data_IF_679082808292
#
_entry.id   IF_679082808292
#
_cell.length_a   1.000
_cell.length_b   1.000
_cell.length_c   1.000
_cell.angle_alpha   90.00
_cell.angle_beta   90.00
_cell.angle_gamma   90.00
#
_symmetry.space_group_name_H-M   'P 1'
#
loop_
_entity.id
_entity.type
_entity.pdbx_description
1 polymer ?
#
# COMPACT_ATOMS: atom_id res chain seq x y z
N UNK A 1 -10.30 -1.13 -14.72
CA UNK A 1 -9.29 -1.98 -15.73
C UNK A 1 -8.28 -1.93 -14.59
N UNK A 2 -7.45 -0.54 -13.78
CA UNK A 2 -6.33 -0.99 -13.15
C UNK A 2 -6.47 -1.67 -12.01
N UNK A 3 -7.75 -1.47 -11.27
CA UNK A 3 -7.92 -3.12 -10.16
C UNK A 3 -7.73 -4.26 -10.91
N UNK A 4 -8.25 -4.74 -11.99
CA UNK A 4 -8.00 -6.05 -12.73
C UNK A 4 -6.48 -6.16 -12.91
N UNK A 5 -5.68 -5.82 -13.49
CA UNK A 5 -4.31 -5.48 -14.23
C UNK A 5 -3.32 -5.65 -12.75
N UNK A 6 -3.62 -4.74 -11.86
CA UNK A 6 -3.07 -4.91 -10.24
C UNK A 6 -3.75 -6.69 -9.52
N UNK A 7 -4.42 -6.74 -9.51
CA UNK A 7 -5.02 -8.27 -8.95
C UNK A 7 -4.47 -9.52 -9.70
N UNK A 8 -4.26 -9.51 -11.55
CA UNK A 8 -3.69 -10.38 -12.16
C UNK A 8 -2.21 -10.33 -12.40
N UNK A 9 -2.09 -8.99 -11.92
CA UNK A 9 0.09 -9.22 -11.63
C UNK A 9 0.42 -9.38 -10.51
N UNK A 10 -0.71 -9.32 -9.14
CA UNK A 10 -0.35 -10.22 -7.77
C UNK A 10 -0.71 -11.46 -8.06
N UNK A 11 -1.41 -11.99 -8.75
CA UNK A 11 -1.90 -13.13 -8.78
C UNK A 11 -0.26 -14.05 -9.77
N UNK A 12 -0.03 -13.79 -10.52
CA UNK A 12 1.13 -13.86 -11.46
C UNK A 12 2.32 -13.81 -10.67
N UNK A 13 2.71 -13.10 -9.86
CA UNK A 13 3.90 -12.72 -9.19
C UNK A 13 3.73 -14.04 -7.90
N UNK A 14 2.87 -14.13 -6.87
CA UNK A 14 2.41 -14.89 -6.24
C UNK A 14 2.80 -16.78 -6.74
N UNK A 15 2.20 -17.25 -7.76
CA UNK A 15 2.51 -17.83 -8.39
C UNK A 15 4.11 -18.30 -8.75
N UNK A 16 4.44 -17.30 -8.83
CA UNK A 16 6.25 -17.75 -9.65
C UNK A 16 7.25 -17.55 -8.32
N UNK A 17 6.42 -17.43 -7.26
CA UNK A 17 7.40 -16.94 -5.95
C UNK A 17 8.07 -18.58 -5.59
N UNK A 18 9.62 -18.56 -5.51
CA UNK A 18 10.17 -19.82 -5.76
C UNK A 18 10.86 -20.19 -4.25
N UNK A 19 10.15 -19.35 -3.17
CA UNK A 19 10.73 -19.41 -1.44
C UNK A 19 9.13 -19.68 -0.62
N UNK A 20 8.25 -19.84 -1.47
CA UNK A 20 6.53 -20.05 -1.31
C UNK A 20 6.25 -21.54 -1.74
N UNK A 21 5.78 -22.31 -0.61
CA UNK A 21 5.14 -23.80 -0.85
C UNK A 21 4.12 -23.56 -1.24
N UNK A 22 3.78 -24.29 -1.94
CA UNK A 22 2.43 -25.12 -2.99
C UNK A 22 1.60 -24.69 -1.83
N UNK A 23 1.16 -25.02 -0.66
CA UNK A 23 -0.37 -24.97 0.57
C UNK A 23 0.06 -23.64 0.82
N UNK A 24 0.77 -22.67 0.99
CA UNK A 24 0.73 -21.49 1.46
C UNK A 24 0.48 -20.48 0.17
N UNK A 25 0.81 -21.26 -0.84
CA UNK A 25 0.40 -20.09 -2.09
C UNK A 25 -0.93 -20.16 -2.19
N UNK A 26 -1.43 -21.42 -2.18
CA UNK A 26 -2.63 -21.92 -2.67
C UNK A 26 -3.93 -21.32 -1.61
N UNK A 27 -3.58 -21.53 -0.25
CA UNK A 27 -4.42 -20.02 0.54
C UNK A 27 -3.61 -18.83 0.11
N UNK A 28 -3.02 -18.02 0.30
CA UNK A 28 -2.60 -16.73 -0.24
C UNK A 28 -3.82 -16.58 -1.55
N UNK A 29 -3.75 -17.40 -2.57
CA UNK A 29 -4.63 -17.21 -4.08
C UNK A 29 -6.08 -17.22 -3.14
N UNK A 30 -6.45 -17.68 -2.45
CA UNK A 30 -7.96 -18.07 -1.99
C UNK A 30 -8.21 -16.64 -1.33
N UNK A 31 -7.57 -16.17 -0.46
CA UNK A 31 -7.33 -15.29 0.06
C UNK A 31 -7.81 -14.08 -0.69
N UNK A 32 -6.41 -14.01 -1.55
CA UNK A 32 -6.96 -12.64 -2.67
C UNK A 32 -7.97 -12.75 -3.85
N UNK A 33 -8.62 -13.80 -4.06
CA UNK A 33 -9.78 -13.91 -4.53
C UNK A 33 -11.11 -13.48 -3.68
N UNK A 34 -11.31 -13.55 -2.37
CA UNK A 34 -11.96 -13.38 -1.42
C UNK A 34 -12.19 -11.45 -0.85
N UNK A 35 -10.61 -10.53 -1.50
CA UNK A 35 -10.96 -9.27 -1.39
C UNK A 35 -11.90 -8.32 -2.24
N UNK A 36 -12.24 -7.53 -0.80
CA UNK A 36 -13.46 -6.87 -1.79
C UNK A 36 -13.10 -5.27 -1.75
N UNK A 37 -12.84 -4.86 -2.96
CA UNK A 37 -12.84 -3.58 -3.08
C UNK A 37 -13.96 -2.69 -3.11
N UNK A 38 -13.44 -1.44 -2.26
CA UNK A 38 -14.39 -0.41 -2.04
C UNK A 38 -13.91 0.58 -2.90
N UNK A 39 -14.45 1.33 -3.61
CA UNK A 39 -14.25 2.59 -4.35
C UNK A 39 -15.01 3.76 -4.69
N UNK A 40 -14.51 4.65 -4.43
CA UNK A 40 -15.19 6.27 -4.11
C UNK A 40 -16.06 6.46 -2.95
N UNK A 41 -16.97 6.04 -2.69
CA UNK A 41 -17.80 6.19 -1.23
C UNK A 41 -18.46 5.30 -1.14
N UNK A 42 -19.25 5.15 0.21
CA UNK A 42 -19.80 4.13 0.83
C UNK A 42 -21.28 4.37 0.15
N UNK A 43 -21.76 3.21 -0.60
CA UNK A 43 -23.46 2.63 -0.47
C UNK A 43 -24.14 3.17 -0.09
N UNK A 44 -23.59 2.80 1.80
CA UNK A 44 -24.70 3.10 2.63
C UNK A 44 -23.78 4.13 3.49
N UNK A 45 -24.79 5.15 3.73
CA UNK A 45 -24.04 6.40 4.13
C UNK A 45 -24.40 6.17 5.83
N UNK A 46 -23.76 6.48 6.82
CA UNK A 46 -23.89 7.03 7.81
C UNK A 46 -25.87 8.02 8.29
N UNK A 47 -25.78 7.54 9.12
CA UNK A 47 -27.39 8.24 9.17
C UNK A 47 -27.04 8.98 10.51
N UNK A 48 -27.24 10.47 10.38
CA UNK A 48 -27.08 11.26 11.54
C UNK A 48 -28.14 12.13 11.89
N UNK A 49 -29.42 11.72 11.60
CA UNK A 49 -30.53 12.48 11.71
C UNK A 49 -30.78 12.46 13.26
N UNK A 50 -30.13 11.38 13.86
CA UNK A 50 -30.68 11.85 15.57
C UNK A 50 -29.15 12.54 15.80
N UNK A 51 -28.32 12.62 15.36
CA UNK A 51 -27.41 13.72 16.16
C UNK A 51 -27.83 15.41 16.18
N UNK A 52 -28.25 15.90 17.52
CA UNK A 52 -28.53 17.16 17.41
C UNK A 52 -27.45 18.02 17.37
N UNK A 53 -27.54 19.13 16.36
CA UNK A 53 -26.35 20.24 16.42
C UNK A 53 -26.98 21.34 16.92
N UNK A 54 -26.33 22.37 17.69
CA UNK A 54 -26.77 23.67 18.15
C UNK A 54 -25.68 24.52 17.64
N UNK A 55 -25.92 25.16 16.70
CA UNK A 55 -25.38 26.09 15.88
C UNK A 55 -24.37 27.62 16.75
N UNK A 56 -24.98 27.58 18.12
CA UNK A 56 -24.05 28.19 19.38
C UNK A 56 -23.54 27.50 20.31
N UNK A 57 -23.69 25.99 20.20
CA UNK A 57 -22.75 25.56 21.58
C UNK A 57 -21.65 24.40 21.00
N UNK A 58 -20.72 24.44 21.08
CA UNK A 58 -19.49 23.90 20.08
C UNK A 58 -19.52 22.91 21.42
N UNK A 59 -19.13 23.00 22.37
CA UNK A 59 -18.91 21.97 23.22
C UNK A 59 -19.87 20.68 23.65
N UNK A 60 -21.44 21.32 23.53
CA UNK A 60 -22.20 20.94 23.43
C UNK A 60 -22.50 19.93 22.17
N UNK A 61 -22.39 20.08 21.41
CA UNK A 61 -22.00 19.91 19.84
C UNK A 61 -20.53 18.94 19.54
N UNK A 62 -19.58 18.79 20.28
CA UNK A 62 -18.81 17.92 20.91
C UNK A 62 -18.86 16.45 21.36
N UNK A 63 -20.12 17.00 22.52
CA UNK A 63 -20.43 15.85 23.72
C UNK A 63 -21.59 14.95 22.51
N UNK A 64 -22.40 15.67 21.82
CA UNK A 64 -23.25 14.77 21.37
C UNK A 64 -22.46 14.09 20.10
N UNK A 65 -22.01 14.82 19.20
CA UNK A 65 -20.95 13.98 18.88
C UNK A 65 -20.28 12.66 19.31
N UNK A 66 -19.55 12.59 20.17
CA UNK A 66 -18.97 11.64 20.85
C UNK A 66 -20.11 10.53 21.62
N UNK A 67 -21.05 11.14 21.85
CA UNK A 67 -22.07 9.72 22.83
C UNK A 67 -22.78 9.67 20.87
N UNK A 68 -22.67 9.98 19.90
CA UNK A 68 -23.56 9.61 18.70
C UNK A 68 -22.78 8.33 18.59
N UNK A 69 -21.07 8.79 18.32
CA UNK A 69 -20.48 7.49 17.82
C UNK A 69 -20.22 6.62 19.07
N UNK A 70 -20.35 6.61 20.61
CA UNK A 70 -20.36 5.48 21.12
C UNK A 70 -21.72 4.81 21.02
N UNK A 71 -22.94 5.28 21.49
CA UNK A 71 -24.08 4.45 20.88
C UNK A 71 -23.74 3.59 19.30
N UNK A 72 -23.37 4.01 18.63
CA UNK A 72 -23.22 3.53 17.34
C UNK A 72 -22.56 2.39 17.51
N UNK A 73 -21.22 2.59 18.12
CA UNK A 73 -20.40 1.44 18.42
C UNK A 73 -20.88 0.48 19.35
N UNK A 74 -21.57 1.18 20.28
CA UNK A 74 -22.32 -0.04 21.08
C UNK A 74 -23.09 -1.06 20.12
N UNK A 75 -23.88 -0.06 19.14
CA UNK A 75 -24.92 -0.92 18.29
C UNK A 75 -24.57 -1.54 17.53
N UNK A 76 -23.32 -1.26 17.18
CA UNK A 76 -22.62 -2.85 16.10
C UNK A 76 -22.54 -4.36 17.15
N UNK A 77 -21.97 -4.42 18.52
CA UNK A 77 -22.24 -5.18 19.54
C UNK A 77 -23.44 -6.21 18.92
N UNK A 78 -24.70 -5.32 18.89
CA UNK A 78 -26.44 -6.20 19.16
C UNK A 78 -26.44 -6.54 17.36
N UNK A 79 -25.77 -5.85 16.09
CA UNK A 79 -26.53 -5.42 14.94
C UNK A 79 -25.30 -6.94 14.46
N UNK A 80 -24.27 -6.81 14.59
CA UNK A 80 -22.64 -7.48 14.39
C UNK A 80 -21.98 -6.65 13.54
N UNK A 81 -20.85 -7.05 13.24
CA UNK A 81 -20.12 -5.89 11.77
C UNK A 81 -20.77 -5.79 10.48
N UNK A 82 -20.78 -4.52 10.51
CA UNK A 82 -21.76 -4.49 8.79
C UNK A 82 -20.31 -4.04 8.04
N UNK A 83 -20.39 -4.73 7.06
CA UNK A 83 -19.32 -5.32 6.29
C UNK A 83 -19.22 -4.14 5.30
N UNK A 84 -19.92 -3.23 4.67
CA UNK A 84 -19.78 -1.64 3.92
C UNK A 84 -19.54 -0.89 5.11
N UNK A 85 -19.05 -0.99 6.31
CA UNK A 85 -18.78 0.24 6.55
C UNK A 85 -17.85 0.79 6.48
N UNK A 86 -17.33 2.35 5.92
CA UNK A 86 -16.07 3.10 5.95
C UNK A 86 -15.50 3.42 6.60
N UNK A 87 -14.30 3.28 7.29
CA UNK A 87 -13.30 3.85 8.13
C UNK A 87 -12.77 5.34 7.80
N UNK A 88 -12.96 5.49 6.76
CA UNK A 88 -12.22 7.18 6.08
C UNK A 88 -13.55 7.86 5.39
N UNK A 89 -13.85 9.27 5.32
CA UNK A 89 -14.73 9.52 4.41
C UNK A 89 -13.78 9.61 3.11
N UNK A 90 -14.67 9.83 2.06
CA UNK A 90 -14.70 10.04 0.66
C UNK A 90 -13.59 11.52 0.36
N UNK A 91 -13.38 12.20 1.57
CA UNK A 91 -12.56 13.17 1.17
C UNK A 91 -10.87 13.07 1.61
N UNK A 92 -11.24 11.97 2.24
CA UNK A 92 -9.71 11.47 2.29
C UNK A 92 -8.95 11.47 1.73
N UNK A 93 -7.47 12.09 1.36
CA UNK A 93 -6.24 11.57 0.29
C UNK A 93 -6.12 10.81 1.17
N UNK A 94 -6.17 9.37 1.45
CA UNK A 94 -5.55 8.21 1.82
C UNK A 94 -6.34 6.55 1.21
N UNK A 95 -5.77 5.74 1.18
CA UNK A 95 -6.22 4.30 0.93
C UNK A 95 -6.07 3.48 2.56
N UNK A 96 -7.05 2.30 2.07
CA UNK A 96 -6.42 1.01 3.35
C UNK A 96 -7.11 -0.30 3.51
N UNK A 97 -6.42 -1.32 3.90
CA UNK A 97 -6.38 -2.41 3.91
C UNK A 97 -7.46 -2.83 5.06
N UNK A 98 -8.47 -3.50 5.09
CA UNK A 98 -9.12 -4.28 6.72
C UNK A 98 -8.49 -5.59 6.72
N UNK A 99 -8.17 -6.13 7.48
CA UNK A 99 -7.73 -7.38 7.95
C UNK A 99 -8.93 -8.11 8.44
N UNK A 100 -9.84 -7.74 8.97
CA UNK A 100 -10.87 -8.36 9.27
C UNK A 100 -12.32 -8.06 8.26
N UNK A 101 -12.46 -7.42 8.07
CA UNK A 101 -13.26 -7.57 6.14
C UNK A 101 -12.59 -8.08 4.87
N UNK A 102 -11.11 -8.19 5.39
CA UNK A 102 -10.64 -8.63 3.91
C UNK A 102 -11.41 -7.59 2.43
N UNK A 103 -11.30 -6.18 3.10
CA UNK A 103 -11.60 -5.50 2.05
C UNK A 103 -9.95 -4.22 1.86
N UNK A 104 -10.47 -3.77 0.57
CA UNK A 104 -9.31 -2.67 0.28
C UNK A 104 -10.29 -1.70 -0.39
N UNK A 105 -10.02 -0.34 0.38
CA UNK A 105 -11.00 1.02 0.11
C UNK A 105 -10.06 2.12 -0.28
N UNK A 106 -10.71 2.50 -1.29
CA UNK A 106 -10.12 3.78 -1.80
C UNK A 106 -11.01 5.01 -2.14
N UNK A 107 -10.93 5.92 -1.02
CA UNK A 107 -12.08 7.07 -1.12
C UNK A 107 -11.70 7.36 -2.37
N UNK A 108 -12.99 8.46 -2.82
CA UNK A 108 -12.74 9.40 -3.97
C UNK A 108 -11.87 10.57 -3.85
N UNK A 109 -11.46 11.18 -2.74
CA UNK A 109 -10.01 12.27 -3.21
C UNK A 109 -8.57 11.24 -3.35
N UNK A 110 -8.53 10.20 -2.83
CA UNK A 110 -6.72 9.92 -3.89
C UNK A 110 -7.16 9.26 -5.33
N UNK A 111 -8.67 8.91 -6.19
CA UNK A 111 -8.50 8.48 -7.36
C UNK A 111 -8.26 10.34 -8.18
N UNK A 112 -7.38 10.94 -7.48
CA UNK A 112 -7.02 12.69 -8.21
C UNK A 112 -5.45 12.55 -8.65
N UNK A 113 -4.86 13.10 -8.90
CA UNK A 113 -3.72 14.09 -9.71
C UNK A 113 -3.04 14.48 -8.04
N UNK A 114 -1.98 13.78 -7.64
CA UNK A 114 -1.00 13.65 -8.76
C UNK A 114 -1.24 11.61 -8.74
N UNK A 115 -1.90 11.19 -7.75
CA UNK A 115 -1.84 9.38 -7.72
C UNK A 115 -2.88 9.16 -9.17
N UNK A 116 -3.68 9.79 -9.73
CA UNK A 116 -4.62 9.31 -10.74
C UNK A 116 -4.83 10.44 -11.46
N UNK A 117 -4.90 10.34 -12.59
CA UNK A 117 -5.77 11.24 -13.98
C UNK A 117 -6.21 10.13 -15.33
N UNK A 118 -7.17 10.90 -15.61
CA UNK A 118 -7.82 10.13 -16.66
C UNK A 118 -7.08 10.14 -18.20
N UNK A 119 -6.17 11.55 -17.88
CA UNK A 119 -5.61 12.40 -19.35
C UNK A 119 -4.29 11.43 -19.38
N UNK A 120 -3.70 11.19 -18.02
CA UNK A 120 -2.26 10.52 -18.07
C UNK A 120 -2.16 9.29 -18.76
N UNK A 121 -0.68 9.06 -19.36
CA UNK A 121 -0.51 7.69 -19.78
C UNK A 121 -0.68 6.59 -18.50
N UNK A 122 -0.67 5.36 -19.03
CA UNK A 122 -1.33 4.14 -18.20
C UNK A 122 0.27 3.85 -17.49
N UNK A 123 1.38 4.30 -17.49
CA UNK A 123 2.48 4.01 -16.72
C UNK A 123 2.53 5.60 -15.78
N UNK A 124 2.78 6.39 -15.96
CA UNK A 124 1.78 7.33 -15.10
C UNK A 124 1.13 6.73 -14.18
N UNK A 125 -0.07 6.29 -14.40
CA UNK A 125 -1.21 5.95 -13.40
C UNK A 125 -1.00 4.71 -12.83
N UNK A 126 -0.14 3.56 -13.58
CA UNK A 126 0.63 2.84 -12.66
C UNK A 126 1.37 2.98 -11.60
N UNK A 127 2.01 4.18 -11.96
CA UNK A 127 3.08 4.72 -11.17
C UNK A 127 2.93 5.55 -10.04
N UNK A 128 1.80 5.92 -9.83
CA UNK A 128 0.44 6.30 -9.05
C UNK A 128 -0.51 5.69 -8.54
N UNK A 129 -1.82 5.26 -8.56
CA UNK A 129 -2.39 4.95 -7.70
C UNK A 129 -2.16 3.06 -7.95
N UNK A 130 -1.71 3.20 -9.45
CA UNK A 130 -1.48 1.64 -9.37
C UNK A 130 -0.86 0.91 -8.50
N UNK A 131 0.28 1.42 -7.94
CA UNK A 131 1.12 1.31 -6.88
C UNK A 131 0.90 1.51 -5.70
N UNK A 132 -0.39 2.07 -5.36
CA UNK A 132 -1.20 2.22 -4.06
C UNK A 132 -2.12 1.29 -4.11
N UNK A 133 -2.67 0.98 -5.42
CA UNK A 133 -3.96 -0.61 -5.18
C UNK A 133 -2.95 -1.45 -4.93
N UNK A 134 -1.54 -1.82 -5.77
CA UNK A 134 -0.30 -3.12 -5.32
C UNK A 134 -0.49 -3.15 -3.81
N UNK A 135 -0.18 -1.42 -3.10
CA UNK A 135 0.21 -1.65 -2.00
C UNK A 135 -0.65 -1.93 -0.79
N UNK A 136 -2.25 -1.57 -1.03
CA UNK A 136 -3.19 -2.04 -0.18
C UNK A 136 -3.21 -3.40 -0.51
N UNK A 137 -3.22 -4.15 -1.51
CA UNK A 137 -3.33 -5.53 -1.58
C UNK A 137 -2.29 -6.19 -1.34
N UNK A 138 -1.15 -5.60 -1.03
CA UNK A 138 0.47 -6.20 -0.05
C UNK A 138 0.29 -6.07 1.40
N UNK A 139 -0.85 -5.65 1.96
CA UNK A 139 -1.16 -5.47 3.51
C UNK A 139 -2.29 -6.31 3.83
N UNK A 140 -2.63 -7.40 2.63
CA UNK A 140 -3.09 -8.30 3.29
C UNK A 140 -2.59 -9.65 3.36
N UNK A 141 -0.95 -9.50 3.45
CA UNK A 141 0.23 -10.61 3.11
C UNK A 141 1.52 -9.50 3.73
N UNK A 142 1.58 -8.68 4.39
CA UNK A 142 2.65 -7.97 5.57
C UNK A 142 2.66 -8.98 6.44
N UNK A 143 3.36 -8.34 7.46
CA UNK A 143 3.36 -9.35 9.08
C UNK A 143 2.70 -9.31 9.48
N UNK A 144 1.60 -8.38 9.52
CA UNK A 144 0.54 -7.83 10.17
C UNK A 144 -0.45 -9.03 9.29
N UNK A 145 -0.90 -8.33 8.61
CA UNK A 145 -1.95 -8.96 7.67
C UNK A 145 -2.14 -10.41 7.26
N UNK A 146 -0.75 -11.41 6.93
CA UNK A 146 -0.59 -12.09 6.80
C UNK A 146 -0.94 -13.49 7.84
N UNK A 147 -1.74 -12.49 9.23
CA UNK A 147 -1.63 -13.04 10.30
C UNK A 147 -3.47 -13.40 10.32
N UNK A 148 -4.39 -13.28 9.05
CA UNK A 148 -5.58 -13.12 8.85
C UNK A 148 -5.58 -13.98 8.15
N UNK A 149 -6.67 -15.08 8.08
CA UNK A 149 -7.45 -15.69 6.39
C UNK A 149 -8.29 -14.98 5.66
N UNK A 150 -8.39 -15.18 4.55
CA UNK A 150 -9.34 -14.55 3.71
C UNK A 150 -11.17 -14.22 4.19
N UNK A 151 -11.37 -14.91 5.54
CA UNK A 151 -12.66 -14.41 6.48
C UNK A 151 -12.49 -13.79 7.19
N UNK A 152 -11.03 -12.84 7.55
CA UNK A 152 -10.89 -12.09 8.13
C UNK A 152 -10.74 -12.78 9.96
N UNK A 153 -10.52 -13.40 10.02
CA UNK A 153 -10.15 -14.92 11.43
C UNK A 153 -8.37 -14.77 11.53
N UNK A 154 -8.44 -14.36 12.29
CA UNK A 154 -6.84 -14.35 13.09
C UNK A 154 -6.58 -16.08 13.23
N UNK A 155 -5.80 -16.46 11.83
CA UNK A 155 -5.40 -17.95 12.15
C UNK A 155 -3.67 -18.23 11.65
N UNK A 156 -3.21 -18.99 12.05
CA UNK A 156 -2.33 -19.32 11.09
C UNK A 156 -2.15 -20.23 9.92
N UNK A 157 -2.31 -20.20 8.81
CA UNK A 157 -2.41 -20.49 7.51
C UNK A 157 -1.54 -20.59 6.37
N UNK A 158 0.11 -20.72 7.24
CA UNK A 158 1.15 -20.44 6.63
C UNK A 158 1.64 -21.97 7.00
N UNK A 159 2.26 -22.57 6.45
CA UNK A 159 3.88 -23.23 6.62
C UNK A 159 4.77 -23.08 7.85
N UNK A 160 5.66 -23.89 8.39
CA UNK A 160 6.80 -23.39 9.72
C UNK A 160 7.56 -22.72 8.51
N UNK A 161 7.89 -23.97 7.56
CA UNK A 161 9.41 -23.40 6.48
C UNK A 161 8.56 -22.11 5.78
N UNK A 162 7.66 -21.53 5.45
CA UNK A 162 7.22 -20.28 4.31
C UNK A 162 7.27 -19.50 5.31
N UNK A 163 6.77 -19.45 6.64
CA UNK A 163 6.57 -18.07 7.57
C UNK A 163 8.26 -18.01 7.66
N UNK A 164 9.14 -19.20 8.00
CA UNK A 164 10.67 -19.08 8.47
C UNK A 164 11.32 -18.06 7.49
N UNK A 165 10.95 -18.72 6.02
CA UNK A 165 11.45 -18.20 4.18
C UNK A 165 11.15 -16.33 4.29
N UNK A 166 9.53 -15.91 4.78
CA UNK A 166 9.07 -14.90 5.09
C UNK A 166 9.71 -13.88 6.12
N UNK A 167 10.10 -14.56 7.40
CA UNK A 167 10.81 -13.76 8.16
C UNK A 167 12.24 -13.49 8.08
N UNK A 168 13.27 -14.29 7.55
CA UNK A 168 14.69 -13.88 6.55
C UNK A 168 14.55 -12.74 5.77
N UNK A 169 13.72 -12.80 4.70
CA UNK A 169 13.31 -11.80 3.86
C UNK A 169 13.21 -10.04 4.79
N UNK A 170 12.18 -10.69 5.40
CA UNK A 170 11.62 -8.86 5.85
C UNK A 170 12.76 -8.50 6.84
N UNK A 171 13.84 -9.52 7.46
CA UNK A 171 14.67 -9.09 8.40
C UNK A 171 15.65 -8.13 7.70
N UNK A 172 15.67 -8.80 6.29
CA UNK A 172 16.55 -7.97 5.40
C UNK A 172 16.12 -6.72 5.07
N UNK A 173 14.81 -5.96 5.15
CA UNK A 173 14.38 -5.15 4.95
C UNK A 173 14.83 -4.29 6.07
N UNK A 174 14.09 -4.76 7.27
CA UNK A 174 14.00 -4.26 8.49
C UNK A 174 15.61 -3.34 8.43
N UNK A 175 16.43 -4.14 8.31
CA UNK A 175 18.02 -3.84 8.43
C UNK A 175 18.44 -2.75 7.25
N UNK A 176 17.71 -2.74 6.02
CA UNK A 176 17.89 -1.32 5.51
C UNK A 176 17.11 -0.26 5.59
N UNK A 177 16.14 -0.11 6.51
CA UNK A 177 15.66 1.04 6.52
C UNK A 177 15.78 1.35 8.14
N UNK A 178 16.60 0.19 9.33
CA UNK A 178 17.23 0.60 10.36
C UNK A 178 17.92 1.43 10.43
N UNK A 179 18.97 1.68 9.40
CA UNK A 179 20.18 2.89 8.95
C UNK A 179 20.02 4.04 8.73
N UNK A 180 18.33 4.50 8.22
CA UNK A 180 18.06 5.60 7.34
C UNK A 180 17.96 6.69 8.62
N UNK A 181 17.74 7.73 8.31
CA UNK A 181 18.06 8.86 8.96
C UNK A 181 17.56 10.13 7.79
N UNK A 182 16.40 10.87 8.44
CA UNK A 182 15.79 11.72 7.69
C UNK A 182 16.56 12.98 7.56
N UNK A 183 16.78 13.84 6.33
CA UNK A 183 17.52 15.01 6.32
C UNK A 183 17.26 15.89 7.51
N UNK A 184 15.85 16.27 7.48
CA UNK A 184 15.02 16.78 8.83
C UNK A 184 15.18 16.83 9.94
N UNK A 185 15.75 15.24 10.59
CA UNK A 185 16.27 14.96 11.45
C UNK A 185 17.04 14.04 11.65
N UNK A 186 18.15 14.22 11.40
CA UNK A 186 19.84 13.23 11.40
C UNK A 186 20.12 12.91 12.40
N UNK A 187 19.51 13.35 13.33
CA UNK A 187 20.00 12.26 15.11
C UNK A 187 18.87 11.18 15.18
N UNK A 188 18.11 11.09 14.29
CA UNK A 188 16.75 10.03 14.36
C UNK A 188 16.57 8.89 13.30
N UNK A 189 16.69 7.80 13.37
CA UNK A 189 16.41 6.54 12.30
C UNK A 189 15.09 5.91 13.12
N UNK A 190 15.09 5.79 11.30
CA UNK A 190 13.64 5.15 11.28
C UNK A 190 13.74 3.53 11.88
N UNK A 191 12.76 3.30 12.79
CA UNK A 191 12.05 2.21 13.65
C UNK A 191 12.09 1.08 12.35
N UNK A 192 13.36 0.35 11.28
CA UNK A 192 12.61 -0.92 10.54
C UNK A 192 11.67 -1.75 10.96
N UNK A 193 11.39 -1.82 12.28
CA UNK A 193 10.03 -3.10 12.86
C UNK A 193 9.14 -2.34 12.66
N UNK A 194 9.46 -1.30 13.33
CA UNK A 194 7.51 -0.45 13.36
C UNK A 194 7.74 -0.07 12.13
N UNK A 195 8.37 0.36 11.08
CA UNK A 195 7.71 0.26 9.77
C UNK A 195 7.64 -0.71 8.71
N UNK A 196 7.75 -2.10 8.99
CA UNK A 196 7.95 -3.33 8.25
C UNK A 196 6.72 -3.36 7.50
N UNK A 197 5.97 -3.47 7.97
CA UNK A 197 4.25 -3.43 7.24
C UNK A 197 4.39 -2.63 6.19
N UNK A 198 4.22 -1.36 6.54
CA UNK A 198 4.17 -0.33 5.40
C UNK A 198 5.48 -0.36 4.46
N UNK A 199 6.66 -0.84 4.67
CA UNK A 199 8.04 -1.37 3.76
C UNK A 199 7.77 -2.10 3.04
N UNK A 200 6.93 -3.26 3.50
CA UNK A 200 6.19 -4.23 2.23
C UNK A 200 5.46 -4.04 1.88
N UNK A 201 3.94 -3.06 1.76
CA UNK A 201 3.07 -2.92 1.36
C UNK A 201 4.02 -1.91 0.03
N UNK A 202 4.70 -1.02 0.64
CA UNK A 202 5.14 0.11 -0.91
C UNK A 202 6.28 -1.01 -2.21
N UNK A 203 6.96 -2.24 -1.75
CA UNK A 203 8.08 -2.61 -2.04
C UNK A 203 7.16 -3.62 -2.77
N UNK A 204 6.34 -4.53 -2.53
CA UNK A 204 5.41 -5.41 -3.19
C UNK A 204 4.55 -4.49 -3.97
N UNK A 205 3.97 -3.72 -3.61
CA UNK A 205 2.95 -2.59 -4.43
C UNK A 205 3.70 -1.85 -5.68
N UNK A 206 4.36 -1.49 -5.98
CA UNK A 206 5.43 -0.84 -6.90
C UNK A 206 6.19 -2.32 -7.96
N UNK A 207 6.02 -2.91 -7.06
CA UNK A 207 6.79 -4.08 -8.04
C UNK A 207 5.21 -5.03 -8.82
N UNK A 208 4.13 -4.87 -7.69
CA UNK A 208 3.36 -5.56 -8.74
C UNK A 208 2.34 -4.71 -9.48
N UNK A 209 2.55 -2.93 -9.28
CA UNK A 209 2.26 -2.08 -10.01
C UNK A 209 3.17 -1.66 -11.57
N UNK A 210 4.26 -2.13 -11.16
CA UNK A 210 5.33 -2.63 -12.54
C UNK A 210 5.02 -3.61 -13.64
N UNK A 211 4.69 -4.72 -12.67
CA UNK A 211 4.17 -5.98 -13.18
C UNK A 211 2.86 -5.87 -14.14
N UNK A 212 2.03 -4.92 -13.79
CA UNK A 212 1.48 -4.60 -14.53
C UNK A 212 1.35 -3.46 -15.39
N UNK A 213 2.00 -2.88 -15.68
CA UNK A 213 2.76 -2.40 -16.76
C UNK A 213 3.38 -3.28 -17.69
N UNK A 214 3.74 -4.19 -17.69
CA UNK A 214 4.37 -5.07 -18.79
C UNK A 214 3.41 -5.68 -19.05
N UNK A 215 2.38 -6.42 -18.46
CA UNK A 215 0.94 -7.38 -19.10
C UNK A 215 0.44 -6.27 -19.75
N UNK A 216 0.06 -5.10 -19.18
CA UNK A 216 -0.25 -3.79 -19.95
C UNK A 216 0.24 -4.08 -21.25
N UNK A 217 2.09 -3.89 -21.77
CA UNK A 217 2.50 -3.48 -23.06
C UNK A 217 2.12 -4.63 -23.72
N UNK A 218 2.53 -5.77 -23.07
CA UNK A 218 2.13 -7.45 -23.59
C UNK A 218 0.69 -7.24 -24.24
N UNK A 219 -0.37 -7.19 -23.96
CA UNK A 219 -1.69 -7.44 -24.17
C UNK A 219 -1.93 -5.79 -25.69
N UNK A 220 -1.39 -5.12 -25.41
CA UNK A 220 -1.12 -3.94 -26.60
C UNK A 220 0.19 -3.80 -27.31
N UNK A 221 0.95 -4.86 -27.56
CA UNK A 221 1.84 -5.05 -28.57
C UNK A 221 1.28 -5.86 -29.86
N UNK A 222 -0.21 -6.57 -29.34
CA UNK A 222 -1.38 -7.35 -30.55
C UNK A 222 -2.07 -5.78 -30.81
N UNK A 223 -1.31 -4.58 -30.99
CA UNK A 223 -2.29 -3.61 -31.77
C UNK A 223 -1.92 -1.94 -31.57
N UNK A 224 -1.10 -1.58 -31.27
CA UNK A 224 -0.30 0.05 -31.33
C UNK A 224 0.05 0.83 -30.20
N UNK A 225 0.46 -0.35 -28.90
CA UNK A 225 0.97 0.56 -27.58
C UNK A 225 2.40 0.54 -27.86
N UNK A 226 3.49 0.92 -29.43
CA UNK A 226 4.37 0.48 -29.57
C UNK A 226 5.32 2.08 -29.21
N UNK A 227 5.80 2.30 -27.86
CA UNK A 227 6.44 2.93 -27.46
C UNK A 227 7.55 2.49 -26.67
N UNK A 228 8.62 3.84 -26.22
CA UNK A 228 10.24 2.86 -25.49
C UNK A 228 9.58 2.19 -24.58
N UNK A 229 9.56 1.25 -23.97
CA UNK A 229 9.73 1.19 -23.09
C UNK A 229 10.07 1.37 -21.80
N UNK A 230 11.53 1.57 -21.77
CA UNK A 230 12.39 2.65 -21.14
C UNK A 230 11.89 3.72 -20.75
N UNK A 231 11.25 4.51 -21.65
CA UNK A 231 10.86 5.79 -21.85
C UNK A 231 9.88 5.51 -20.70
N UNK A 232 8.53 4.38 -21.02
CA UNK A 232 8.10 4.23 -20.40
C UNK A 232 8.11 3.96 -18.55
N UNK A 233 8.90 3.19 -18.42
CA UNK A 233 9.47 2.77 -16.87
C UNK A 233 10.07 4.14 -16.11
N UNK A 234 10.85 4.71 -17.06
CA UNK A 234 11.27 5.98 -16.63
C UNK A 234 9.61 7.45 -15.88
N UNK A 235 9.21 7.04 -16.72
CA UNK A 235 7.40 7.95 -16.50
C UNK A 235 6.74 7.03 -15.04
N UNK A 236 6.94 5.85 -15.35
CA UNK A 236 6.36 4.90 -14.32
C UNK A 236 7.07 5.52 -12.89
N UNK A 237 8.11 5.18 -12.87
CA UNK A 237 9.48 5.67 -11.23
C UNK A 237 9.18 7.13 -11.15
N UNK A 238 9.52 8.00 -11.82
CA UNK A 238 8.58 9.66 -11.96
C UNK A 238 7.62 9.51 -11.37
N UNK A 239 6.43 8.75 -11.69
CA UNK A 239 5.13 9.00 -11.03
C UNK A 239 5.30 8.41 -9.59
N UNK A 240 5.37 7.57 -9.26
CA UNK A 240 5.80 7.11 -7.76
C UNK A 240 6.77 8.29 -7.49
N UNK A 241 7.53 9.14 -7.54
CA UNK A 241 8.38 9.78 -6.41
C UNK A 241 7.14 10.80 -6.68
N UNK A 242 6.82 11.46 -7.83
CA UNK A 242 6.00 12.92 -7.55
C UNK A 242 4.51 12.66 -6.85
N UNK A 243 4.29 11.09 -6.38
CA UNK A 243 2.83 11.23 -5.33
C UNK A 243 4.06 11.47 -3.75
N UNK A 244 5.23 11.37 -3.78
CA UNK A 244 6.10 11.37 -2.38
C UNK A 244 6.60 12.86 -1.93
N UNK A 245 6.01 13.91 -2.81
CA UNK A 245 6.92 14.60 -2.87
C UNK A 245 6.56 15.39 -1.48
N UNK A 246 7.35 15.69 -0.46
CA UNK A 246 6.71 16.47 0.82
C UNK A 246 7.90 17.25 1.14
N UNK A 247 6.90 18.24 1.52
CA UNK A 247 8.11 19.12 2.92
C UNK A 247 7.81 18.85 4.25
N UNK A 248 8.52 18.85 5.23
CA UNK A 248 8.14 18.31 6.43
C UNK A 248 8.97 19.12 7.58
N UNK A 249 8.90 20.03 8.66
CA UNK A 249 9.31 20.39 9.40
C UNK A 249 10.00 19.60 10.46
N UNK A 250 11.08 19.41 11.06
CA UNK A 250 12.00 19.02 11.71
C UNK A 250 11.19 18.44 13.60
N UNK A 251 10.52 19.07 13.65
CA UNK A 251 9.69 18.90 14.72
C UNK A 251 8.62 18.14 14.32
N UNK A 252 8.36 18.53 13.96
CA UNK A 252 7.12 16.98 12.81
C UNK A 252 7.70 15.60 12.28
N UNK A 253 8.93 15.82 11.67
CA UNK A 253 9.58 15.11 11.45
C UNK A 253 9.69 14.00 12.31
N UNK A 254 10.38 14.51 13.43
CA UNK A 254 11.24 13.77 15.27
C UNK A 254 9.53 12.83 15.57
N UNK A 255 8.13 13.98 16.01
CA UNK A 255 6.92 13.02 16.06
C UNK A 255 6.96 12.14 15.34
N UNK A 256 6.73 12.22 13.93
CA UNK A 256 6.56 11.04 12.82
C UNK A 256 7.28 9.62 12.90
N UNK A 257 8.62 10.31 12.91
CA UNK A 257 9.63 8.86 13.16
C UNK A 257 9.27 8.02 14.39
N UNK A 258 8.28 8.60 15.69
CA UNK A 258 8.24 7.77 17.20
C UNK A 258 6.97 7.59 16.80
N UNK A 259 6.09 7.71 16.35
CA UNK A 259 4.77 7.29 16.27
C UNK A 259 3.62 7.14 14.88
N UNK A 260 4.59 7.07 14.31
CA UNK A 260 3.95 6.92 12.38
C UNK A 260 4.76 5.46 11.98
N UNK A 261 3.70 4.56 11.91
CA UNK A 261 4.19 3.19 11.08
C UNK A 261 4.96 3.58 9.43
N UNK A 262 4.41 4.64 8.90
CA UNK A 262 5.05 4.80 7.82
C UNK A 262 6.72 5.20 7.81
N UNK A 263 7.30 4.98 7.03
CA UNK A 263 8.72 5.51 6.99
C UNK A 263 8.44 6.68 6.28
N UNK A 264 9.01 7.62 6.53
CA UNK A 264 9.66 9.04 5.86
C UNK A 264 9.37 9.09 4.00
N UNK A 265 8.93 10.17 3.67
CA UNK A 265 8.37 10.20 2.44
C UNK A 265 9.87 9.80 1.57
N UNK A 266 10.61 10.29 1.25
CA UNK A 266 11.93 10.01 1.02
C UNK A 266 12.40 8.73 0.62
N UNK A 267 11.81 8.21 2.07
CA UNK A 267 12.56 6.60 2.06
C UNK A 267 11.41 5.76 1.47
N UNK A 268 10.33 5.73 1.22
CA UNK A 268 9.13 5.34 0.55
C UNK A 268 9.29 5.65 -0.89
N UNK A 269 9.86 6.38 -1.16
CA UNK A 269 10.24 6.59 -2.69
C UNK A 269 11.76 5.68 -3.05
N UNK A 270 13.01 6.33 -2.36
CA UNK A 270 13.94 6.11 -2.71
C UNK A 270 14.81 4.71 -2.05
N UNK A 271 14.51 4.52 -1.07
CA UNK A 271 14.76 3.12 -0.35
C UNK A 271 14.02 2.16 -1.10
N UNK A 272 12.90 2.00 -1.65
CA UNK A 272 11.51 1.31 -2.43
C UNK A 272 12.62 1.20 -4.03
N UNK A 273 12.41 1.85 -4.71
CA UNK A 273 13.09 1.55 -5.99
C UNK A 273 14.62 1.29 -6.20
N UNK A 274 15.40 1.33 -4.73
CA UNK A 274 16.87 0.35 -4.77
C UNK A 274 16.61 -0.69 -5.01
N UNK A 275 15.56 -1.40 -4.60
CA UNK A 275 15.14 -2.55 -4.61
C UNK A 275 14.42 -3.41 -5.64
N UNK A 276 14.37 -2.51 -6.86
CA UNK A 276 14.08 -3.07 -8.36
C UNK A 276 14.93 -3.40 -9.05
N UNK A 277 15.10 -4.14 -9.81
CA UNK A 277 16.07 -4.22 -10.81
C UNK A 277 15.53 -3.51 -12.28
N UNK A 278 14.28 -3.22 -12.21
CA UNK A 278 13.39 -2.05 -13.52
C UNK A 278 13.99 -0.85 -13.02
N UNK A 279 14.55 -0.40 -12.18
CA UNK A 279 14.55 1.08 -11.27
C UNK A 279 15.71 1.21 -12.27
N UNK A 280 17.29 0.34 -11.99
CA UNK A 280 18.14 0.45 -11.87
C UNK A 280 18.15 0.06 -13.55
N UNK A 281 17.52 -0.73 -14.64
CA UNK A 281 17.79 -0.43 -15.77
C UNK A 281 17.34 0.42 -16.58
N UNK A 282 16.00 1.02 -16.06
CA UNK A 282 15.45 2.24 -16.43
C UNK A 282 16.28 3.60 -16.47
N UNK A 283 17.00 4.14 -15.14
CA UNK A 283 17.88 4.55 -15.16
C UNK A 283 19.58 5.02 -15.29
N UNK A 284 19.94 3.43 -16.03
CA UNK A 284 21.01 3.16 -16.23
C UNK A 284 21.78 3.00 -15.00
N UNK A 285 21.36 3.17 -14.04
CA UNK A 285 21.97 2.89 -12.20
C UNK A 285 22.80 2.03 -11.94
N UNK A 286 24.62 2.55 -11.91
CA UNK A 286 25.68 1.81 -11.91
C UNK A 286 26.33 1.91 -9.95
N UNK A 287 27.00 0.84 -9.70
CA UNK A 287 27.86 1.21 -8.88
C UNK A 287 28.30 2.08 -8.36
N UNK A 288 28.43 3.33 -9.08
CA UNK A 288 28.98 4.39 -8.90
C UNK A 288 27.56 5.60 -8.42
N UNK A 289 26.88 5.52 -8.57
CA UNK A 289 25.51 6.37 -7.94
C UNK A 289 25.16 5.89 -6.16
N UNK A 290 24.62 6.97 -6.04
CA UNK A 290 24.16 7.03 -4.69
C UNK A 290 22.40 5.96 -4.69
N UNK A 291 21.94 5.84 -5.57
CA UNK A 291 20.69 5.07 -5.62
C UNK A 291 21.19 3.54 -5.95
N UNK A 292 22.42 3.15 -6.28
CA UNK A 292 22.75 1.45 -6.67
C UNK A 292 22.65 1.03 -5.09
N UNK A 293 22.48 -0.36 -5.12
CA UNK A 293 22.21 -1.36 -4.21
C UNK A 293 22.34 -2.66 -5.07
N UNK A 294 23.31 -3.39 -4.71
CA UNK A 294 24.24 -4.48 -5.02
C UNK A 294 22.78 -5.45 -5.33
N UNK A 295 22.81 -6.24 -6.60
CA UNK A 295 21.48 -7.33 -6.19
C UNK A 295 21.56 -8.51 -5.32
N UNK A 296 22.57 -8.04 -4.89
CA UNK A 296 22.17 -9.69 -3.55
C UNK A 296 21.73 -8.87 -2.30
N UNK A 297 22.06 -7.79 -2.14
CA UNK A 297 21.32 -7.01 -1.21
C UNK A 297 19.85 -6.27 -1.16
N UNK A 298 19.40 -6.37 -2.68
CA UNK A 298 17.89 -6.15 -3.04
C UNK A 298 17.21 -7.42 -2.33
N UNK A 299 15.76 -6.61 -1.64
CA UNK A 299 15.35 -7.21 -0.74
C UNK A 299 14.15 -7.81 -1.82
N UNK A 300 13.58 -9.23 -2.17
CA UNK A 300 12.10 -9.31 -2.91
C UNK A 300 11.31 -10.71 -1.97
N UNK A 301 10.20 -9.68 -1.81
CA UNK A 301 9.50 -10.63 -0.98
C UNK A 301 8.25 -11.23 -2.02
N UNK A 302 7.82 -10.14 -3.06
CA UNK A 302 6.48 -10.94 -3.54
C UNK A 302 7.08 -10.23 -5.20
#
# INVERSE_FOLDING_TARGET
TLDRSSAASDVYKRQTLDWMGEDTRQRALEKLSMFRPMVGFPVKWTDYSDLAVDPTDLVGNAREAARFAWDFDLGMIERGPDPELWHMTPQTVNAYYSPLENAIVFPAAILQPPFFDPERSMAANLGGIGAVIGHEIGHGFDDQGSRYDGSGRLENWWTDADRAAFSERTAKLVDQYSVLSPAEAPDHRVNGEFTLGENIGDLGGLGIAHRALEIWREEADGGSAGGDAAAQDREFFAAWAAVWRQLTRAETMVTRIASDPHSPNEFRCNQVVKNLDAFHAAFEVTKDDPMWLAPEERVRIW
#
